data_IF_949671327462
#
_entry.id   IF_949671327462
#
_cell.length_a   1.000
_cell.length_b   1.000
_cell.length_c   1.000
_cell.angle_alpha   90.00
_cell.angle_beta   90.00
_cell.angle_gamma   90.00
#
_symmetry.space_group_name_H-M   'P 1'
#
loop_
_entity.id
_entity.type
_entity.pdbx_description
1 polymer ?
#
# COMPACT_ATOMS: atom_id res chain seq x y z
N UNK A 1 -21.23 33.45 -15.97
CA UNK A 1 -20.96 32.39 -15.72
C UNK A 1 -20.43 32.30 -14.36
N UNK A 2 -20.60 31.20 -14.07
CA UNK A 2 -19.70 30.64 -12.65
C UNK A 2 -18.79 29.80 -13.01
N UNK A 3 -18.14 29.43 -13.49
CA UNK A 3 -17.24 28.12 -13.81
C UNK A 3 -18.10 26.91 -12.88
N UNK A 4 -18.82 26.36 -13.75
CA UNK A 4 -18.87 24.98 -12.68
C UNK A 4 -18.07 24.29 -12.35
N UNK A 5 -17.77 24.12 -10.99
CA UNK A 5 -17.19 23.29 -10.31
C UNK A 5 -17.27 21.34 -10.85
N UNK A 6 -16.04 20.56 -10.97
CA UNK A 6 -15.54 19.52 -11.67
C UNK A 6 -16.49 18.27 -10.48
N UNK A 7 -16.74 17.76 -11.19
CA UNK A 7 -17.16 16.25 -9.51
C UNK A 7 -15.81 15.96 -9.33
N UNK A 8 -15.73 16.14 -8.31
CA UNK A 8 -14.74 15.86 -7.78
C UNK A 8 -14.23 14.38 -6.21
N UNK A 9 -14.97 13.98 -6.75
CA UNK A 9 -15.17 12.28 -6.50
C UNK A 9 -15.90 11.76 -5.12
N UNK A 10 -15.80 12.68 -4.18
CA UNK A 10 -16.71 12.68 -2.59
C UNK A 10 -18.08 12.55 -2.76
N UNK A 11 -18.27 13.72 -4.09
CA UNK A 11 -19.74 13.82 -4.62
C UNK A 11 -20.06 12.14 -4.89
N UNK A 12 -19.00 11.50 -5.66
CA UNK A 12 -19.56 10.21 -6.36
C UNK A 12 -19.83 9.26 -5.30
N UNK A 13 -19.20 9.53 -4.19
CA UNK A 13 -19.32 8.53 -3.02
C UNK A 13 -20.62 8.58 -2.67
N UNK A 14 -21.19 9.82 -2.03
CA UNK A 14 -22.45 10.29 -1.75
C UNK A 14 -23.36 9.67 -2.44
N UNK A 15 -23.52 9.37 -3.96
CA UNK A 15 -24.43 9.37 -4.94
C UNK A 15 -24.10 7.86 -4.60
N UNK A 16 -23.32 7.40 -4.36
CA UNK A 16 -23.04 5.88 -4.60
C UNK A 16 -24.26 5.29 -3.49
N UNK A 17 -23.89 5.63 -1.86
CA UNK A 17 -24.39 5.37 -1.04
C UNK A 17 -26.14 5.55 -1.09
N UNK A 18 -26.59 6.87 -1.34
CA UNK A 18 -28.02 7.15 -1.75
C UNK A 18 -28.62 5.90 -2.63
N UNK A 19 -27.78 5.72 -3.83
CA UNK A 19 -27.82 3.88 -4.84
C UNK A 19 -28.34 3.28 -4.22
N UNK A 20 -27.78 3.11 -3.24
CA UNK A 20 -27.21 1.62 -2.76
C UNK A 20 -28.38 1.22 -1.08
N UNK A 21 -28.49 2.50 -0.38
CA UNK A 21 -29.46 2.37 0.93
C UNK A 21 -30.75 3.08 0.43
N UNK A 22 -30.93 3.90 -0.69
CA UNK A 22 -32.43 4.86 -0.90
C UNK A 22 -32.23 5.89 -0.29
N UNK A 23 -32.84 6.29 -0.03
CA UNK A 23 -32.94 8.12 0.45
C UNK A 23 -32.33 8.10 1.57
N UNK A 24 -31.41 9.04 1.89
CA UNK A 24 -30.92 9.50 2.99
C UNK A 24 -30.54 10.40 3.62
N UNK A 25 -30.75 10.71 5.01
CA UNK A 25 -30.72 12.22 5.55
C UNK A 25 -29.41 12.43 5.51
N UNK A 26 -28.69 14.05 5.77
CA UNK A 26 -27.56 14.62 6.32
C UNK A 26 -26.89 13.99 7.17
N UNK A 27 -27.47 13.25 8.52
CA UNK A 27 -27.02 12.83 8.79
C UNK A 27 -26.33 11.44 8.89
N UNK A 28 -27.27 10.93 8.03
CA UNK A 28 -26.98 8.99 7.50
C UNK A 28 -25.22 9.87 6.37
N UNK A 29 -25.87 10.47 5.62
CA UNK A 29 -24.95 10.76 4.47
C UNK A 29 -23.39 11.29 5.46
N UNK A 30 -23.25 11.83 6.46
CA UNK A 30 -22.44 12.35 7.43
C UNK A 30 -21.44 11.02 7.66
N UNK A 31 -22.57 10.43 8.82
CA UNK A 31 -22.19 9.01 9.23
C UNK A 31 -20.98 8.54 7.83
N UNK A 32 -21.92 7.79 6.52
CA UNK A 32 -21.39 6.63 5.85
C UNK A 32 -20.03 7.88 5.17
N UNK A 33 -19.88 9.36 5.66
CA UNK A 33 -18.48 10.09 4.83
C UNK A 33 -17.51 9.73 6.08
N UNK A 34 -17.67 9.82 7.82
CA UNK A 34 -17.14 9.61 7.99
C UNK A 34 -16.47 8.58 8.88
N UNK A 35 -17.56 7.00 8.22
CA UNK A 35 -16.71 5.76 8.30
C UNK A 35 -15.88 5.72 7.17
N UNK A 36 -15.61 6.12 5.87
CA UNK A 36 -15.06 5.84 4.42
C UNK A 36 -13.84 6.80 4.79
N UNK A 37 -14.05 7.81 4.97
CA UNK A 37 -12.89 8.28 5.36
C UNK A 37 -11.86 7.63 6.94
N UNK A 38 -12.13 7.11 7.77
CA UNK A 38 -11.82 6.55 8.57
C UNK A 38 -11.26 5.43 7.95
N UNK A 39 -11.43 4.77 7.16
CA UNK A 39 -10.87 3.51 6.59
C UNK A 39 -10.05 3.66 5.53
N UNK A 40 -9.67 4.71 5.04
CA UNK A 40 -8.92 5.51 4.04
C UNK A 40 -7.54 4.86 4.94
N UNK A 41 -6.71 4.49 4.96
CA UNK A 41 -5.29 3.80 5.70
C UNK A 41 -4.19 4.62 5.27
N UNK A 42 -3.99 4.48 3.85
CA UNK A 42 -3.06 5.02 2.94
C UNK A 42 -2.07 6.67 3.46
N UNK A 43 -3.30 7.26 4.28
CA UNK A 43 -3.26 8.84 4.18
C UNK A 43 -2.77 9.26 5.63
N UNK A 44 -3.58 8.30 6.69
CA UNK A 44 -3.07 8.32 8.15
C UNK A 44 -1.55 7.88 8.44
N UNK A 45 -0.55 9.31 8.54
CA UNK A 45 0.85 9.24 8.56
C UNK A 45 1.27 8.20 9.30
N UNK A 46 2.08 7.00 9.27
CA UNK A 46 2.77 6.51 10.58
C UNK A 46 3.08 6.78 11.46
N UNK A 47 2.77 6.40 12.61
CA UNK A 47 3.44 6.74 14.40
C UNK A 47 5.11 6.99 13.56
N UNK A 48 5.93 7.46 14.89
CA UNK A 48 7.63 7.83 15.25
C UNK A 48 8.05 6.53 15.19
N UNK A 49 7.27 5.38 15.46
CA UNK A 49 8.09 4.36 15.76
C UNK A 49 8.20 3.34 14.40
N UNK A 50 7.79 3.42 12.86
CA UNK A 50 7.48 2.72 11.94
C UNK A 50 9.09 2.24 11.16
N UNK A 51 9.20 1.30 10.58
CA UNK A 51 10.51 0.84 9.74
C UNK A 51 10.81 2.14 9.29
N UNK A 52 11.57 2.97 8.90
CA UNK A 52 12.45 3.39 7.61
C UNK A 52 11.51 3.11 6.41
N UNK A 53 11.52 2.00 5.94
CA UNK A 53 10.72 1.56 5.12
C UNK A 53 9.11 1.90 4.65
N UNK A 54 8.41 1.40 5.28
CA UNK A 54 7.04 2.44 5.43
C UNK A 54 7.10 3.59 5.71
N UNK A 55 7.47 4.18 6.81
CA UNK A 55 7.62 5.62 6.55
C UNK A 55 8.12 6.49 4.86
N UNK A 56 8.99 5.96 4.34
CA UNK A 56 9.48 6.19 2.87
C UNK A 56 7.86 5.69 1.99
N UNK A 57 7.57 5.08 2.07
CA UNK A 57 6.19 4.80 1.49
C UNK A 57 5.31 5.70 1.69
N UNK A 58 5.14 6.26 2.91
CA UNK A 58 4.05 7.09 3.11
C UNK A 58 3.99 8.54 2.79
N UNK A 59 5.59 8.61 2.60
CA UNK A 59 5.82 9.65 2.41
C UNK A 59 5.97 10.61 1.06
N UNK A 60 6.19 9.01 0.20
CA UNK A 60 6.08 8.90 -1.32
C UNK A 60 4.69 8.87 -1.03
N UNK A 61 3.82 8.16 -0.94
CA UNK A 61 2.16 8.45 -1.34
C UNK A 61 1.91 9.86 -1.07
N UNK A 62 2.01 10.46 -0.10
CA UNK A 62 2.19 11.96 0.53
C UNK A 62 2.27 13.11 -0.51
N UNK A 63 3.32 12.84 -1.22
CA UNK A 63 3.75 13.76 -1.98
C UNK A 63 3.29 13.56 -2.94
N UNK A 64 2.81 12.27 -3.13
CA UNK A 64 1.66 12.50 -5.05
C UNK A 64 0.96 12.81 -4.72
N UNK A 65 0.02 12.76 -3.37
CA UNK A 65 -1.23 13.50 -3.23
C UNK A 65 -1.50 14.99 -2.93
N UNK A 66 -0.40 16.18 -2.39
CA UNK A 66 0.21 17.13 -2.39
C UNK A 66 0.23 17.98 -3.89
N UNK A 67 1.22 16.81 -4.77
CA UNK A 67 1.58 17.32 -6.32
C UNK A 67 0.40 17.61 -7.04
N UNK A 68 -0.62 16.60 -6.64
CA UNK A 68 -2.19 16.20 -7.16
C UNK A 68 -2.89 17.49 -6.42
N UNK A 69 -3.10 17.55 -6.00
CA UNK A 69 -3.94 18.85 -4.89
C UNK A 69 -3.47 20.02 -5.23
N UNK A 70 -2.02 20.46 -5.70
CA UNK A 70 -1.88 22.01 -5.89
C UNK A 70 -2.43 22.12 -7.47
N UNK A 71 -3.19 21.05 -8.05
CA UNK A 71 -3.93 21.06 -9.49
C UNK A 71 -6.23 21.82 -9.04
N UNK A 72 -6.16 21.44 -7.71
CA UNK A 72 -7.39 21.68 -6.88
C UNK A 72 -7.56 22.29 -5.89
N UNK A 73 -8.30 23.54 -6.04
CA UNK A 73 -8.69 24.66 -5.27
C UNK A 73 -8.78 23.83 -3.60
N UNK A 74 -8.26 24.67 -2.50
CA UNK A 74 -8.71 24.21 -1.11
C UNK A 74 -9.96 25.15 -0.82
N UNK A 75 -11.06 24.49 -1.04
CA UNK A 75 -12.19 24.78 -0.45
C UNK A 75 -12.57 23.42 0.61
N UNK A 76 -13.20 24.59 1.78
CA UNK A 76 -13.90 23.43 2.96
C UNK A 76 -14.98 22.59 1.72
N UNK A 77 -15.42 20.86 1.95
CA UNK A 77 -15.52 20.35 0.96
C UNK A 77 -16.79 19.40 2.03
N UNK A 78 -17.64 19.33 3.33
CA UNK A 78 -18.65 19.06 3.85
C UNK A 78 -19.56 17.77 2.91
N UNK A 79 -20.29 17.20 3.71
CA UNK A 79 -21.34 16.41 2.60
C UNK A 79 -22.57 17.21 2.24
N UNK A 80 -22.47 18.33 3.67
CA UNK A 80 -23.98 19.43 2.66
C UNK A 80 -23.38 20.21 1.24
N UNK A 81 -22.14 20.70 1.62
CA UNK A 81 -21.68 21.61 0.31
C UNK A 81 -21.79 21.04 -1.05
N UNK A 82 -21.36 19.38 -0.74
CA UNK A 82 -21.11 18.77 -2.39
C UNK A 82 -23.03 17.96 -2.40
N UNK A 83 -23.69 17.80 -1.55
CA UNK A 83 -25.06 17.89 -1.78
C UNK A 83 -26.41 19.06 -2.71
N UNK A 84 -25.52 20.37 -1.90
CA UNK A 84 -25.69 21.46 -2.15
C UNK A 84 -25.71 21.65 -4.30
N UNK A 85 -23.96 21.48 -3.93
CA UNK A 85 -23.78 21.15 -5.41
C UNK A 85 -24.34 20.58 -6.50
N UNK A 86 -24.86 19.21 -5.90
CA UNK A 86 -25.87 17.67 -6.87
C UNK A 86 -27.21 17.86 -6.58
N UNK A 87 -27.28 19.33 -5.87
CA UNK A 87 -29.08 19.86 -5.87
C UNK A 87 -29.12 20.36 -7.38
N UNK A 88 -27.98 21.08 -6.90
CA UNK A 88 -27.97 22.26 -7.98
C UNK A 88 -27.62 22.01 -9.54
N UNK A 89 -27.08 20.76 -9.53
CA UNK A 89 -26.93 19.64 -10.64
C UNK A 89 -28.08 19.50 -11.14
N UNK A 90 -29.46 18.88 -10.53
CA UNK A 90 -30.60 18.57 -10.56
C UNK A 90 -30.10 17.18 -10.24
N UNK A 91 -29.50 16.33 -9.98
CA UNK A 91 -28.89 14.85 -9.66
C UNK A 91 -29.74 14.69 -8.49
N UNK A 92 -29.67 15.28 -7.93
CA UNK A 92 -30.39 14.93 -6.01
C UNK A 92 -32.05 15.97 -6.02
N UNK A 93 -32.35 15.55 -4.79
CA UNK A 93 -33.86 16.53 -4.91
C UNK A 93 -33.61 16.08 -2.98
N UNK A 94 -34.24 16.96 -2.23
CA UNK A 94 -34.53 16.52 -1.01
C UNK A 94 -36.36 15.99 -0.73
N UNK A 95 -36.47 15.11 -0.01
CA UNK A 95 -38.06 14.90 -0.29
C UNK A 95 -38.67 14.87 0.94
N UNK A 96 -39.97 15.01 0.86
CA UNK A 96 -41.20 15.19 2.28
C UNK A 96 -40.40 14.66 3.75
N UNK A 97 -39.36 13.81 3.60
CA UNK A 97 -38.90 13.19 5.03
C UNK A 97 -37.23 14.22 5.59
N UNK A 98 -37.51 14.90 4.81
CA UNK A 98 -35.56 16.02 4.83
C UNK A 98 -34.70 14.49 4.14
N UNK A 99 -34.98 13.59 3.49
CA UNK A 99 -33.48 12.73 2.52
C UNK A 99 -33.81 13.05 1.35
N UNK A 100 -32.07 12.97 1.26
CA UNK A 100 -31.74 13.42 -0.14
C UNK A 100 -32.06 12.14 -0.98
N UNK A 101 -33.00 12.30 -2.31
CA UNK A 101 -33.14 11.39 -3.09
C UNK A 101 -32.63 11.76 -4.38
N UNK A 102 -31.96 10.56 -5.55
CA UNK A 102 -31.55 10.84 -6.94
C UNK A 102 -32.86 10.81 -7.72
N UNK A 103 -32.48 11.78 -8.28
CA UNK A 103 -33.20 12.16 -9.40
C UNK A 103 -32.97 11.07 -10.47
N UNK A 104 -33.76 11.02 -11.88
CA UNK A 104 -33.61 10.33 -12.75
C UNK A 104 -32.45 10.20 -13.37
N UNK A 105 -32.20 11.72 -13.84
CA UNK A 105 -30.62 11.74 -14.03
C UNK A 105 -29.69 11.39 -13.82
N UNK A 106 -29.53 11.88 -11.97
CA UNK A 106 -28.57 11.30 -10.75
C UNK A 106 -28.85 9.94 -10.94
N UNK A 107 -30.21 9.34 -10.74
CA UNK A 107 -29.97 7.55 -10.90
C UNK A 107 -28.60 7.60 -12.37
N UNK A 108 -29.37 7.50 -13.00
CA UNK A 108 -28.16 7.19 -14.44
C UNK A 108 -26.88 7.45 -14.35
N UNK A 109 -26.66 8.96 -13.23
CA UNK A 109 -25.17 9.38 -12.97
C UNK A 109 -24.62 7.95 -12.37
N UNK A 110 -25.39 8.00 -11.02
CA UNK A 110 -25.01 7.03 -10.02
C UNK A 110 -24.65 5.69 -10.42
N UNK A 111 -25.31 5.29 -11.21
CA UNK A 111 -24.97 4.19 -12.10
C UNK A 111 -23.73 3.71 -12.63
N UNK A 112 -23.15 4.88 -13.81
CA UNK A 112 -22.08 4.94 -14.00
C UNK A 112 -21.34 4.69 -13.09
N UNK A 113 -21.11 5.73 -11.97
CA UNK A 113 -19.79 6.07 -10.88
C UNK A 113 -19.94 4.27 -10.56
N UNK A 114 -20.83 3.94 -10.11
CA UNK A 114 -20.96 2.52 -9.43
C UNK A 114 -20.54 1.61 -10.28
N UNK A 115 -20.75 1.21 -11.70
CA UNK A 115 -20.47 0.44 -12.34
C UNK A 115 -18.75 0.72 -13.17
N UNK A 116 -18.27 2.15 -12.91
CA UNK A 116 -16.47 2.23 -13.23
C UNK A 116 -15.91 1.87 -11.87
N UNK A 117 -16.62 2.03 -10.92
CA UNK A 117 -15.96 1.41 -9.43
C UNK A 117 -16.07 -0.14 -9.64
N UNK A 118 -16.90 -1.05 -10.13
CA UNK A 118 -16.70 -2.18 -10.22
C UNK A 118 -15.85 -2.37 -11.03
N UNK A 119 -16.02 -1.61 -12.30
CA UNK A 119 -15.09 -2.30 -13.24
C UNK A 119 -13.37 -2.49 -12.82
N UNK A 120 -13.29 -1.08 -12.23
CA UNK A 120 -11.47 -0.95 -11.39
C UNK A 120 -11.55 -1.71 -10.55
N UNK A 121 -12.34 -2.28 -9.72
CA UNK A 121 -12.39 -3.18 -8.38
C UNK A 121 -11.81 -4.73 -9.37
N UNK A 122 -12.69 -4.99 -10.30
CA UNK A 122 -12.38 -6.14 -11.21
C UNK A 122 -11.12 -6.10 -11.88
N UNK A 123 -10.58 -5.01 -12.23
CA UNK A 123 -9.05 -4.31 -12.52
C UNK A 123 -7.84 -4.97 -12.05
N UNK A 124 -8.36 -4.34 -10.35
CA UNK A 124 -7.46 -5.17 -9.08
C UNK A 124 -6.99 -6.22 -8.56
N UNK A 125 -8.74 -6.66 -8.60
CA UNK A 125 -8.54 -8.24 -8.73
C UNK A 125 -8.10 -8.80 -9.02
N UNK A 126 -7.74 -8.67 -11.08
CA UNK A 126 -7.15 -9.25 -12.34
C UNK A 126 -5.86 -8.97 -11.90
N UNK A 127 -5.49 -7.93 -11.23
CA UNK A 127 -3.79 -7.49 -10.95
C UNK A 127 -3.11 -8.31 -10.02
N UNK A 128 -3.92 -8.45 -8.56
CA UNK A 128 -3.73 -9.36 -7.55
C UNK A 128 -3.74 -10.93 -7.85
N UNK A 129 -4.30 -11.34 -9.16
CA UNK A 129 -3.95 -12.31 -9.71
C UNK A 129 -2.18 -13.04 -9.81
N UNK A 130 -2.02 -14.28 -9.30
CA UNK A 130 -0.72 -15.00 -9.45
C UNK A 130 0.35 -14.49 -10.90
N UNK A 131 -0.48 -14.81 -11.89
CA UNK A 131 -0.12 -15.02 -13.00
C UNK A 131 -0.16 -13.72 -13.46
N UNK A 132 -0.72 -13.00 -13.07
CA UNK A 132 -0.99 -11.41 -13.51
C UNK A 132 0.34 -10.55 -12.73
N UNK A 133 0.72 -11.02 -11.64
CA UNK A 133 1.75 -10.41 -11.11
C UNK A 133 3.03 -10.34 -11.55
N UNK A 134 3.16 -12.22 -11.69
CA UNK A 134 4.60 -12.54 -12.36
C UNK A 134 4.66 -11.95 -13.49
N UNK A 135 3.50 -11.57 -14.35
CA UNK A 135 3.48 -10.89 -15.83
C UNK A 135 4.02 -9.39 -15.74
N UNK A 136 3.76 -8.77 -14.42
CA UNK A 136 3.75 -7.33 -13.88
C UNK A 136 5.42 -7.18 -13.55
N UNK A 137 5.70 -8.37 -13.18
CA UNK A 137 6.75 -8.66 -12.73
C UNK A 137 8.09 -8.76 -13.88
N UNK A 138 7.83 -9.00 -14.69
CA UNK A 138 8.59 -9.54 -16.05
C UNK A 138 8.60 -8.47 -16.56
N UNK A 139 7.68 -7.45 -16.56
CA UNK A 139 7.76 -5.98 -17.70
C UNK A 139 8.47 -4.85 -16.97
N UNK A 140 8.54 -4.85 -15.28
CA UNK A 140 8.85 -4.13 -14.27
C UNK A 140 10.78 -4.65 -14.30
N UNK A 141 10.92 -5.97 -14.38
CA UNK A 141 12.08 -6.20 -14.75
C UNK A 141 13.13 -5.92 -16.13
N UNK A 142 12.26 -6.11 -16.67
CA UNK A 142 12.64 -5.75 -18.07
C UNK A 142 12.74 -4.48 -18.16
N UNK A 143 12.31 -3.63 -17.73
CA UNK A 143 12.34 -2.60 -17.81
C UNK A 143 13.36 -1.67 -17.05
N UNK A 144 13.15 -2.20 -15.89
CA UNK A 144 14.84 -1.76 -15.08
C UNK A 144 16.22 -2.12 -15.49
N UNK A 145 16.42 -3.71 -16.51
CA UNK A 145 17.32 -4.34 -16.99
C UNK A 145 17.73 -3.30 -17.92
N UNK A 146 16.74 -2.77 -18.67
CA UNK A 146 16.83 -1.75 -20.15
C UNK A 146 17.79 -0.52 -19.47
N UNK A 147 16.77 -0.21 -18.36
CA UNK A 147 17.36 1.50 -18.05
C UNK A 147 18.42 1.31 -17.19
N UNK A 148 19.25 0.01 -16.26
CA UNK A 148 20.31 -0.05 -15.60
C UNK A 148 21.57 -0.49 -16.67
N UNK A 149 21.33 -1.50 -17.67
CA UNK A 149 22.26 -1.20 -18.64
C UNK A 149 22.76 -0.01 -19.61
N UNK A 150 21.38 0.24 -20.00
CA UNK A 150 21.30 1.51 -20.62
C UNK A 150 22.60 3.01 -19.90
N UNK A 151 22.21 3.41 -18.77
CA UNK A 151 22.61 3.83 -17.92
C UNK A 151 24.21 3.88 -17.24
N UNK A 152 24.05 1.87 -17.30
CA UNK A 152 25.78 1.90 -17.44
C UNK A 152 26.69 2.48 -18.18
N UNK A 153 26.06 1.34 -19.69
CA UNK A 153 27.03 1.79 -20.47
C UNK A 153 27.01 3.14 -21.22
N UNK A 154 26.18 4.63 -20.61
CA UNK A 154 26.14 6.04 -21.11
C UNK A 154 27.37 6.57 -20.18
N UNK A 155 27.54 5.92 -18.64
CA UNK A 155 27.94 6.22 -17.50
C UNK A 155 29.43 5.87 -17.04
N UNK A 156 29.70 4.78 -18.52
CA UNK A 156 30.99 3.62 -17.94
C UNK A 156 31.10 3.23 -16.83
N UNK A 157 30.18 3.28 -16.14
CA UNK A 157 30.18 2.59 -15.19
C UNK A 157 29.90 1.05 -14.76
N UNK A 158 30.94 0.59 -14.43
CA UNK A 158 31.14 -1.28 -14.36
C UNK A 158 30.21 -1.77 -13.44
N UNK A 159 29.94 -0.89 -12.48
CA UNK A 159 28.57 -1.36 -11.22
C UNK A 159 26.99 -1.45 -11.78
N UNK A 160 27.37 -0.39 -12.45
CA UNK A 160 25.93 -0.44 -12.91
C UNK A 160 25.37 -1.29 -14.21
N UNK A 161 26.72 -1.44 -14.89
CA UNK A 161 26.33 -2.55 -16.06
C UNK A 161 26.77 -3.74 -15.53
N UNK A 162 27.27 -4.33 -14.26
CA UNK A 162 26.80 -5.81 -13.58
C UNK A 162 25.72 -5.72 -13.19
N UNK A 163 25.39 -4.66 -12.04
CA UNK A 163 23.78 -4.63 -12.03
C UNK A 163 22.57 -4.85 -12.79
N UNK A 164 22.52 -3.92 -13.93
CA UNK A 164 22.00 -4.19 -14.76
C UNK A 164 21.57 -5.49 -15.93
N UNK A 165 23.30 -6.50 -15.77
CA UNK A 165 23.56 -7.34 -16.74
C UNK A 165 22.44 -8.63 -15.25
N UNK A 166 22.94 -8.72 -14.33
CA UNK A 166 22.10 -9.19 -13.17
C UNK A 166 20.60 -9.40 -13.43
N UNK A 167 19.51 -7.57 -13.38
CA UNK A 167 18.42 -7.63 -13.85
C UNK A 167 18.17 -8.13 -15.02
N UNK A 168 18.63 -8.32 -15.71
CA UNK A 168 18.67 -9.33 -17.44
C UNK A 168 18.46 -10.71 -16.80
N UNK A 169 19.55 -11.20 -16.30
CA UNK A 169 18.81 -12.29 -15.92
C UNK A 169 17.49 -13.10 -15.04
N UNK A 170 17.61 -11.59 -14.25
CA UNK A 170 16.08 -11.38 -13.38
C UNK A 170 15.14 -11.34 -14.35
N UNK A 171 14.98 -10.86 -15.23
CA UNK A 171 14.20 -10.46 -16.34
C UNK A 171 13.57 -12.17 -16.99
N UNK A 172 15.13 -13.11 -17.45
CA UNK A 172 14.52 -14.10 -17.92
C UNK A 172 14.05 -15.23 -16.89
N UNK A 173 14.34 -15.38 -15.51
CA UNK A 173 13.32 -15.56 -14.42
C UNK A 173 12.59 -15.45 -14.37
N UNK A 174 11.59 -14.05 -14.50
CA UNK A 174 10.69 -13.53 -14.15
C UNK A 174 9.77 -14.50 -15.39
N UNK A 175 9.88 -14.29 -16.77
CA UNK A 175 9.53 -14.61 -17.83
C UNK A 175 9.55 -16.84 -17.05
N UNK A 176 10.45 -16.88 -17.06
CA UNK A 176 9.58 -18.76 -16.61
C UNK A 176 9.02 -18.81 -15.19
N UNK A 177 8.95 -17.78 -14.76
CA UNK A 177 8.01 -18.12 -13.77
C UNK A 177 6.67 -17.74 -13.73
N UNK A 178 6.39 -16.31 -14.87
CA UNK A 178 5.16 -16.51 -15.13
C UNK A 178 4.99 -17.50 -16.00
N UNK A 179 5.81 -17.92 -16.91
CA UNK A 179 5.56 -19.15 -17.50
C UNK A 179 4.78 -20.56 -16.67
N UNK A 180 5.74 -20.59 -15.77
CA UNK A 180 5.46 -21.76 -14.43
C UNK A 180 4.18 -21.50 -13.95
N UNK A 181 4.23 -20.47 -13.22
CA UNK A 181 2.37 -20.44 -12.80
C UNK A 181 1.65 -20.46 -13.66
N UNK A 182 1.60 -19.95 -15.24
CA UNK A 182 0.26 -19.89 -16.31
C UNK A 182 0.11 -21.42 -16.73
N UNK A 183 1.31 -22.05 -16.75
CA UNK A 183 1.28 -23.79 -16.75
C UNK A 183 1.10 -24.63 -15.36
N UNK A 184 0.91 -23.90 -14.52
CA UNK A 184 0.55 -24.75 -13.44
C UNK A 184 1.94 -25.86 -12.66
N UNK A 185 3.11 -25.10 -13.26
CA UNK A 185 4.38 -25.68 -13.18
C UNK A 185 5.30 -24.69 -11.70
N UNK A 186 4.56 -24.22 -10.47
CA UNK A 186 5.09 -23.52 -9.74
C UNK A 186 6.35 -23.97 -8.68
N UNK A 187 6.26 -25.20 -8.31
CA UNK A 187 7.68 -25.76 -7.70
C UNK A 187 8.46 -25.63 -8.49
N UNK A 188 8.73 -26.11 -9.89
CA UNK A 188 10.01 -25.76 -11.03
C UNK A 188 10.17 -24.20 -10.55
N UNK A 189 9.26 -23.22 -10.45
CA UNK A 189 9.69 -21.67 -11.06
C UNK A 189 9.98 -21.48 -9.46
N UNK A 190 9.48 -22.17 -8.07
CA UNK A 190 9.96 -21.66 -7.30
C UNK A 190 11.39 -22.36 -7.17
N UNK A 191 12.15 -23.27 -7.92
CA UNK A 191 13.01 -23.86 -7.26
C UNK A 191 14.35 -23.11 -8.49
N UNK A 192 13.48 -22.44 -9.07
CA UNK A 192 14.27 -21.53 -10.40
C UNK A 192 14.86 -20.23 -9.57
N UNK A 193 13.57 -19.52 -8.97
CA UNK A 193 14.03 -18.19 -8.23
C UNK A 193 15.04 -18.90 -7.19
N UNK A 194 14.90 -19.79 -6.17
CA UNK A 194 16.17 -20.12 -4.93
C UNK A 194 17.25 -20.32 -5.94
N UNK A 195 17.48 -21.39 -7.27
CA UNK A 195 18.82 -20.60 -7.94
C UNK A 195 19.46 -19.98 -8.24
N UNK A 196 18.57 -18.70 -8.90
CA UNK A 196 18.90 -17.62 -9.54
C UNK A 196 19.39 -16.61 -7.99
N UNK A 197 18.78 -16.77 -6.60
CA UNK A 197 19.26 -16.21 -6.04
C UNK A 197 20.46 -16.79 -5.03
N UNK A 198 20.71 -18.25 -5.56
CA UNK A 198 22.58 -18.47 -5.19
C UNK A 198 23.18 -18.35 -6.35
N UNK A 199 23.00 -18.18 -7.31
CA UNK A 199 23.65 -17.69 -8.78
C UNK A 199 24.44 -16.02 -8.32
N UNK A 200 23.02 -15.13 -7.57
CA UNK A 200 23.33 -13.62 -7.49
C UNK A 200 24.38 -13.65 -6.35
N UNK A 201 24.08 -14.56 -5.03
CA UNK A 201 24.81 -14.57 -4.09
C UNK A 201 26.34 -15.02 -4.30
N UNK A 202 26.28 -16.09 -4.71
CA UNK A 202 28.11 -16.17 -5.65
C UNK A 202 28.42 -15.04 -6.41
N UNK A 203 27.57 -14.97 -7.61
CA UNK A 203 28.26 -13.51 -8.68
C UNK A 203 28.43 -12.02 -7.28
N UNK A 204 27.72 -11.65 -6.84
CA UNK A 204 28.15 -10.62 -5.60
C UNK A 204 29.08 -10.56 -4.73
N UNK A 205 29.35 -12.16 -4.38
CA UNK A 205 30.84 -12.15 -3.38
C UNK A 205 31.83 -12.23 -4.10
N UNK A 206 31.90 -12.83 -5.22
CA UNK A 206 32.85 -13.12 -6.44
C UNK A 206 32.80 -11.39 -6.71
N UNK A 207 32.27 -11.12 -7.22
CA UNK A 207 32.44 -9.45 -7.47
C UNK A 207 32.81 -8.39 -6.90
N UNK A 208 32.57 -8.80 -5.38
CA UNK A 208 32.73 -7.80 -4.40
C UNK A 208 34.03 -8.17 -4.41
N UNK A 209 34.73 -9.41 -3.94
CA UNK A 209 36.20 -9.70 -3.86
C UNK A 209 36.77 -9.66 -4.46
N UNK A 210 36.82 -9.92 -6.05
CA UNK A 210 37.92 -9.10 -7.49
C UNK A 210 37.44 -7.53 -7.20
N UNK A 211 36.91 -7.21 -6.84
CA UNK A 211 36.66 -5.57 -6.54
C UNK A 211 37.85 -4.70 -5.36
N UNK A 212 37.62 -5.73 -4.33
CA UNK A 212 38.45 -5.44 -3.23
C UNK A 212 39.72 -5.21 -3.61
N UNK A 213 40.15 -6.48 -4.58
CA UNK A 213 41.22 -6.78 -4.82
C UNK A 213 41.97 -5.73 -5.97
N UNK A 214 41.35 -5.48 -6.56
CA UNK A 214 42.00 -4.86 -7.57
C UNK A 214 41.82 -3.49 -7.22
N UNK A 215 41.31 -2.80 -5.88
CA UNK A 215 41.25 -1.66 -5.88
C UNK A 215 42.10 -1.30 -5.01
N UNK A 216 42.48 -2.50 -3.93
CA UNK A 216 44.37 -2.63 -3.29
C UNK A 216 45.44 -2.49 -4.22
N UNK A 217 45.36 -3.06 -5.50
CA UNK A 217 45.82 -3.68 -6.62
C UNK A 217 46.29 -1.94 -7.48
N UNK A 218 45.05 -1.00 -6.94
CA UNK A 218 45.74 0.16 -7.44
C UNK A 218 45.18 0.65 -8.89
N UNK A 219 43.93 -0.14 -9.89
CA UNK A 219 43.42 -0.64 -11.07
C UNK A 219 41.73 0.22 -10.75
N UNK A 220 41.37 1.30 -9.45
CA UNK A 220 40.53 1.90 -10.12
C UNK A 220 40.24 2.62 -10.75
N UNK A 221 39.15 2.05 -11.87
CA UNK A 221 38.49 2.75 -12.77
C UNK A 221 37.50 4.33 -12.63
N UNK A 222 37.95 5.61 -13.00
CA UNK A 222 36.66 6.56 -12.05
C UNK A 222 35.47 6.29 -13.10
N UNK A 223 34.38 6.53 -11.82
CA UNK A 223 32.94 6.42 -12.48
C UNK A 223 33.06 8.31 -13.32
N UNK A 224 32.72 7.93 -14.42
CA UNK A 224 32.49 9.54 -15.60
C UNK A 224 31.49 10.17 -15.05
N UNK A 225 29.98 9.45 -14.74
CA UNK A 225 28.66 10.28 -14.57
C UNK A 225 28.41 9.52 -13.29
N UNK A 226 28.32 9.70 -11.76
CA UNK A 226 27.93 9.38 -10.73
C UNK A 226 26.52 9.34 -10.27
N UNK A 227 26.26 10.99 -10.49
CA UNK A 227 24.87 11.28 -10.41
C UNK A 227 23.73 10.38 -10.98
N UNK A 228 24.22 10.12 -12.62
CA UNK A 228 23.42 9.04 -13.48
C UNK A 228 23.04 7.81 -12.84
N UNK A 229 24.29 7.29 -12.38
CA UNK A 229 24.45 5.95 -11.39
C UNK A 229 23.57 6.10 -10.47
N UNK A 230 23.13 7.51 -9.45
CA UNK A 230 22.53 6.85 -8.23
C UNK A 230 21.20 7.45 -8.60
N UNK A 231 20.90 8.58 -9.60
CA UNK A 231 19.40 8.75 -10.46
C UNK A 231 18.80 7.36 -10.89
N UNK A 232 19.74 6.38 -11.73
CA UNK A 232 19.23 5.12 -12.39
C UNK A 232 18.34 3.79 -11.36
N UNK A 233 19.74 3.74 -10.64
CA UNK A 233 19.76 2.90 -8.98
C UNK A 233 18.45 3.95 -7.84
N UNK A 234 18.12 5.05 -8.20
CA UNK A 234 17.08 5.89 -7.40
C UNK A 234 15.87 5.35 -7.84
N UNK A 235 15.14 4.86 -8.94
CA UNK A 235 14.50 4.65 -9.42
C UNK A 235 14.40 3.01 -9.37
N UNK A 236 15.47 2.14 -9.82
CA UNK A 236 15.71 0.58 -9.45
C UNK A 236 15.00 0.45 -8.05
N UNK A 237 15.62 1.08 -7.28
CA UNK A 237 15.30 0.76 -5.69
C UNK A 237 13.44 0.81 -5.45
N UNK A 238 13.56 2.01 -6.18
CA UNK A 238 12.26 2.81 -5.84
C UNK A 238 11.06 1.51 -6.43
N UNK A 239 11.24 1.10 -7.73
CA UNK A 239 10.43 -0.36 -8.51
C UNK A 239 11.18 -1.12 -7.75
N UNK A 240 11.79 -1.86 -7.07
CA UNK A 240 12.20 -3.06 -6.16
C UNK A 240 11.68 -3.70 -5.22
N UNK A 241 11.15 -2.04 -4.02
CA UNK A 241 10.24 -1.62 -3.45
C UNK A 241 8.86 -1.72 -3.65
N UNK A 242 8.12 -1.22 -4.52
CA UNK A 242 7.13 -1.93 -5.44
C UNK A 242 6.84 -3.29 -5.60
N UNK A 243 7.57 -3.77 -6.53
CA UNK A 243 8.05 -5.12 -6.50
C UNK A 243 7.52 -5.84 -5.15
N UNK A 244 8.57 -5.68 -4.26
CA UNK A 244 8.98 -6.74 -3.21
C UNK A 244 7.55 -6.12 -2.02
N UNK A 245 6.84 -5.36 -2.18
CA UNK A 245 5.34 -5.17 -1.21
C UNK A 245 4.30 -5.97 -2.10
N UNK A 246 3.96 -6.01 -3.57
CA UNK A 246 3.28 -6.43 -4.13
C UNK A 246 3.42 -7.55 -4.31
N UNK A 247 4.31 -8.20 -4.50
CA UNK A 247 4.49 -9.88 -5.19
C UNK A 247 4.50 -10.59 -3.77
N UNK A 248 5.10 -9.65 -2.50
CA UNK A 248 4.95 -10.38 -1.13
C UNK A 248 3.15 -10.61 -0.78
N UNK A 249 2.57 -9.36 -0.96
CA UNK A 249 1.12 -9.59 -0.51
C UNK A 249 0.67 -10.74 -1.25
N UNK A 250 0.83 -10.52 -2.72
CA UNK A 250 -0.21 -11.62 -3.42
C UNK A 250 0.22 -13.12 -3.14
N UNK A 251 1.39 -12.98 -3.22
CA UNK A 251 2.33 -14.61 -2.62
C UNK A 251 1.46 -15.08 -1.10
N UNK A 252 1.35 -14.09 -0.35
CA UNK A 252 0.66 -14.60 1.04
C UNK A 252 -0.96 -14.87 0.90
N UNK A 253 -1.64 -14.34 -0.17
CA UNK A 253 -2.89 -14.13 -0.15
C UNK A 253 -3.33 -15.45 -0.67
N UNK A 254 -2.30 -15.82 -1.77
CA UNK A 254 -2.66 -16.43 -2.65
C UNK A 254 -1.88 -18.05 -2.40
N UNK A 255 -0.87 -18.02 -1.29
CA UNK A 255 -0.38 -18.99 -1.07
C UNK A 255 0.92 -19.59 -1.63
N UNK A 256 1.39 -18.68 -2.53
CA UNK A 256 2.49 -18.66 -3.30
C UNK A 256 3.28 -18.94 -3.26
N UNK A 257 4.35 -20.08 -2.71
CA UNK A 257 5.98 -19.74 -2.06
C UNK A 257 6.93 -19.24 -2.94
N UNK A 258 6.56 -19.19 -4.73
CA UNK A 258 6.63 -18.48 -5.67
C UNK A 258 7.28 -17.23 -5.88
N UNK A 259 6.05 -16.43 -5.71
CA UNK A 259 5.69 -15.19 -5.67
C UNK A 259 6.34 -14.75 -4.14
N UNK A 260 6.44 -15.59 -3.02
CA UNK A 260 7.09 -14.86 -1.67
C UNK A 260 8.68 -14.71 -2.03
N UNK A 261 9.08 -16.00 -2.69
CA UNK A 261 10.78 -15.97 -3.36
C UNK A 261 10.77 -15.03 -4.02
N UNK A 262 10.13 -14.46 -5.12
CA UNK A 262 10.66 -13.48 -6.14
C UNK A 262 10.52 -11.90 -4.87
N UNK A 263 9.43 -12.37 -4.10
CA UNK A 263 9.72 -10.79 -3.00
C UNK A 263 11.02 -10.49 -2.60
N UNK A 264 11.49 -11.67 -2.21
CA UNK A 264 12.31 -11.82 -1.40
C UNK A 264 13.73 -11.53 -2.26
N UNK A 265 13.79 -11.88 -3.63
CA UNK A 265 14.74 -11.23 -4.56
C UNK A 265 14.51 -10.00 -5.07
N UNK A 266 13.17 -9.11 -5.31
CA UNK A 266 12.86 -7.95 -5.36
C UNK A 266 13.79 -7.66 -3.71
N UNK A 267 13.86 -7.15 -2.68
CA UNK A 267 14.24 -7.12 -1.64
C UNK A 267 15.80 -6.91 -1.16
N UNK A 268 16.17 -8.22 -2.31
CA UNK A 268 17.78 -8.36 -2.17
C UNK A 268 18.38 -7.47 -3.26
N UNK A 269 17.72 -6.58 -4.41
CA UNK A 269 17.85 -6.07 -5.38
C UNK A 269 17.41 -3.97 -4.26
N UNK A 270 16.82 -4.27 -3.58
CA UNK A 270 16.89 -2.92 -3.04
C UNK A 270 18.17 -2.81 -2.42
N UNK A 271 18.89 -3.89 -1.91
CA UNK A 271 20.15 -3.43 -0.63
C UNK A 271 20.92 -3.55 -1.77
N UNK A 272 21.10 -4.40 -3.14
CA UNK A 272 22.47 -4.05 -4.21
C UNK A 272 22.77 -2.96 -4.71
N UNK A 273 21.25 -2.34 -4.98
CA UNK A 273 21.30 -0.95 -5.62
C UNK A 273 21.70 -0.06 -4.37
N UNK A 274 21.06 -0.02 -3.41
CA UNK A 274 21.53 0.74 -2.25
C UNK A 274 23.34 0.64 -1.83
N UNK A 275 23.68 -0.46 -1.78
CA UNK A 275 24.85 -0.61 -2.12
C UNK A 275 26.09 0.14 -3.21
N UNK A 276 25.27 0.15 -4.29
CA UNK A 276 25.64 0.46 -5.58
C UNK A 276 25.68 2.36 -5.74
N UNK A 277 24.59 2.89 -4.86
CA UNK A 277 24.36 4.10 -4.42
C UNK A 277 25.56 4.69 -3.49
N UNK A 278 25.73 3.89 -2.58
CA UNK A 278 26.75 4.28 -1.63
C UNK A 278 28.17 4.37 -2.19
N UNK A 279 28.35 3.07 -2.87
CA UNK A 279 29.64 3.24 -3.88
C UNK A 279 30.27 4.41 -4.33
N UNK A 280 29.09 4.76 -5.36
CA UNK A 280 28.75 5.92 -6.12
C UNK A 280 28.87 7.13 -5.45
N UNK A 281 28.70 7.11 -3.91
CA UNK A 281 28.67 8.21 -3.07
C UNK A 281 29.92 8.34 -2.59
N UNK A 282 30.69 7.59 -2.50
CA UNK A 282 32.18 7.81 -2.19
C UNK A 282 33.11 7.72 -2.56
N UNK A 283 32.39 7.11 -4.40
CA UNK A 283 33.84 7.00 -5.30
C UNK A 283 33.60 8.78 -5.70
N UNK A 284 32.57 9.53 -5.46
CA UNK A 284 33.07 11.17 -5.86
C UNK A 284 34.12 11.74 -4.95
N UNK A 285 33.90 10.97 -3.49
CA UNK A 285 35.16 11.29 -2.26
C UNK A 285 36.29 10.93 -2.81
N UNK A 286 36.66 9.88 -3.39
CA UNK A 286 38.49 9.43 -3.63
C UNK A 286 38.16 7.73 -3.44
N UNK A 287 37.06 7.57 -2.57
CA UNK A 287 36.44 5.87 -1.80
C UNK A 287 35.95 5.14 -2.44
N UNK A 288 36.87 4.01 -3.17
CA UNK A 288 36.70 3.06 -4.21
C UNK A 288 36.20 1.85 -3.83
N UNK A 289 36.44 1.80 -2.18
CA UNK A 289 36.09 -0.17 -2.00
C UNK A 289 35.06 -0.08 -0.69
N UNK A 290 34.38 0.95 -0.93
CA UNK A 290 33.26 0.78 0.07
C UNK A 290 32.16 0.11 -0.46
N UNK A 291 31.72 -0.17 -1.51
CA UNK A 291 30.77 -1.20 -2.47
C UNK A 291 30.97 -2.42 -2.20
N UNK A 292 32.32 -2.91 -2.37
CA UNK A 292 32.31 -3.91 -2.52
C UNK A 292 32.61 -4.19 -1.14
N UNK A 293 32.73 -3.87 0.38
CA UNK A 293 32.97 -4.08 1.61
C UNK A 293 31.30 -4.26 1.89
N UNK A 294 30.37 -3.74 1.68
CA UNK A 294 29.06 -3.27 1.81
C UNK A 294 28.72 -4.50 0.74
N UNK A 295 28.99 -5.33 -0.53
CA UNK A 295 28.60 -6.44 -1.67
C UNK A 295 29.22 -7.57 -0.96
N UNK A 296 29.62 -7.74 0.30
CA UNK A 296 30.11 -8.98 0.38
C UNK A 296 28.99 -9.29 1.60
N UNK A 297 28.67 -8.29 2.50
CA UNK A 297 27.67 -7.88 3.66
C UNK A 297 26.49 -8.11 2.76
N UNK A 298 25.62 -7.91 1.53
CA UNK A 298 24.54 -7.92 0.85
C UNK A 298 24.68 -9.86 0.82
N UNK A 299 25.82 -10.29 -0.46
CA UNK A 299 25.69 -11.52 -1.11
C UNK A 299 25.72 -12.45 0.28
N UNK A 300 26.35 -12.19 1.27
CA UNK A 300 26.07 -13.50 2.74
C UNK A 300 24.90 -13.32 3.42
N UNK A 301 23.97 -12.10 2.82
CA UNK A 301 22.47 -12.00 2.80
C UNK A 301 21.65 -12.58 2.19
N UNK A 302 22.09 -12.44 0.74
CA UNK A 302 21.42 -13.43 -0.14
C UNK A 302 21.50 -15.04 -0.40
N UNK A 303 22.67 -15.09 0.61
CA UNK A 303 22.70 -16.63 0.25
C UNK A 303 21.95 -17.58 1.62
N UNK A 304 21.87 -16.38 2.42
CA UNK A 304 21.19 -16.87 4.01
C UNK A 304 19.75 -16.84 3.49
N UNK A 305 18.88 -16.26 2.42
CA UNK A 305 17.50 -16.05 2.29
C UNK A 305 17.39 -17.16 1.22
N UNK A 306 18.12 -17.42 0.12
CA UNK A 306 18.21 -18.44 -0.39
C UNK A 306 18.26 -19.96 0.09
N UNK A 307 19.17 -20.31 1.27
CA UNK A 307 19.26 -21.19 2.57
C UNK A 307 17.61 -21.36 3.10
N UNK A 308 16.80 -20.23 3.57
CA UNK A 308 15.38 -20.13 4.16
C UNK A 308 14.69 -20.50 3.09
N UNK A 309 14.68 -20.36 2.06
CA UNK A 309 13.47 -20.42 0.63
C UNK A 309 13.66 -21.88 0.32
N UNK A 310 15.08 -22.37 0.12
CA UNK A 310 15.46 -23.93 -0.26
C UNK A 310 14.32 -24.75 0.81
N UNK A 311 14.62 -24.38 2.50
CA UNK A 311 14.21 -25.33 3.50
C UNK A 311 12.65 -25.32 3.11
N UNK A 312 11.77 -24.08 3.17
CA UNK A 312 10.64 -24.14 2.45
C UNK A 312 10.47 -24.71 1.69
N UNK A 313 11.03 -24.63 0.59
CA UNK A 313 10.49 -25.48 -0.53
C UNK A 313 10.60 -26.94 -0.40
N UNK A 314 11.45 -27.42 0.00
CA UNK A 314 11.59 -28.99 -0.01
C UNK A 314 10.32 -29.51 0.85
N UNK A 315 10.40 -28.50 2.59
CA UNK A 315 8.98 -28.90 3.23
C UNK A 315 7.66 -28.64 2.37
N UNK A 316 7.42 -27.49 2.05
CA UNK A 316 6.39 -27.89 0.78
C UNK A 316 6.06 -29.13 -0.18
N UNK A 317 7.46 -29.30 -0.69
CA UNK A 317 7.27 -30.70 -1.48
C UNK A 317 6.94 -31.88 -0.68
N UNK A 318 7.21 -31.68 0.59
CA UNK A 318 6.54 -33.20 1.94
C UNK A 318 5.52 -32.84 1.96
N UNK A 319 4.44 -32.20 1.72
CA UNK A 319 3.12 -32.01 2.07
C UNK A 319 2.71 -31.21 3.27
N UNK A 320 3.94 -30.80 3.76
CA UNK A 320 3.42 -29.63 4.60
C UNK A 320 3.13 -28.29 4.59
N UNK A 321 1.72 -28.71 5.31
CA UNK A 321 1.15 -26.50 5.25
C UNK A 321 2.33 -25.64 5.78
N UNK A 322 2.45 -24.73 5.28
CA UNK A 322 3.00 -23.48 6.27
C UNK A 322 2.04 -22.54 6.23
N UNK A 323 1.95 -21.80 7.29
CA UNK A 323 1.72 -20.93 7.27
C UNK A 323 2.62 -19.25 7.20
N UNK A 324 3.13 -19.52 5.85
CA UNK A 324 4.45 -18.04 5.43
C UNK A 324 4.04 -17.04 6.78
N UNK A 325 2.98 -16.93 6.89
CA UNK A 325 2.76 -15.55 7.70
C UNK A 325 3.95 -15.60 8.83
N UNK A 326 4.39 -16.69 9.56
CA UNK A 326 5.08 -16.21 10.57
C UNK A 326 6.21 -16.29 10.49
N UNK A 327 6.95 -16.62 8.99
CA UNK A 327 8.24 -16.50 8.57
C UNK A 327 8.33 -15.46 7.44
N UNK A 328 7.16 -14.81 6.87
CA UNK A 328 7.40 -13.55 5.69
C UNK A 328 6.02 -12.58 6.30
N UNK A 329 6.57 -11.96 7.27
CA UNK A 329 5.36 -10.46 7.00
C UNK A 329 5.13 -10.11 6.27
N UNK A 330 3.52 -9.63 6.17
CA UNK A 330 3.52 -8.44 5.20
C UNK A 330 3.97 -7.01 5.64
N UNK A 331 4.91 -6.90 4.97
CA UNK A 331 5.31 -5.63 4.73
C UNK A 331 4.09 -4.30 5.30
N UNK A 332 3.52 -3.47 5.90
CA UNK A 332 2.42 -2.98 6.25
C UNK A 332 1.23 -3.20 6.59
N UNK A 333 1.05 -4.62 7.40
CA UNK A 333 0.00 -5.54 7.90
C UNK A 333 0.05 -4.61 9.23
N UNK A 334 1.17 -4.41 10.29
CA UNK A 334 0.78 -3.50 11.38
C UNK A 334 0.38 -2.58 11.00
N UNK A 335 0.72 -1.52 10.03
CA UNK A 335 0.31 -0.20 9.75
C UNK A 335 -1.00 -0.64 9.49
N UNK A 336 -1.73 -1.82 8.47
CA UNK A 336 -3.11 -2.00 8.21
C UNK A 336 -3.77 -2.10 9.77
N UNK A 337 -3.58 -2.91 10.46
CA UNK A 337 -3.82 -2.97 11.44
C UNK A 337 -3.94 -1.83 12.72
N UNK A 338 -3.21 -1.08 12.71
CA UNK A 338 -3.07 0.19 13.59
C UNK A 338 -4.09 0.77 12.57
N UNK A 339 -4.00 1.00 11.52
CA UNK A 339 -4.46 2.12 10.64
C UNK A 339 -6.07 1.75 11.01
N UNK A 340 -6.62 0.62 10.76
CA UNK A 340 -8.41 -0.30 11.26
C UNK A 340 -8.09 0.29 13.01
N UNK A 341 -7.64 0.27 14.02
CA UNK A 341 -8.06 0.61 15.41
C UNK A 341 -7.49 2.43 15.37
N UNK A 342 -7.52 3.02 14.26
CA UNK A 342 -7.57 4.38 14.49
C UNK A 342 -8.82 5.38 14.02
N UNK A 343 -9.08 4.15 12.73
CA UNK A 343 -10.81 3.98 12.42
C UNK A 343 -11.54 3.69 13.52
N UNK A 344 -11.55 2.94 13.87
CA UNK A 344 -12.47 2.48 14.97
C UNK A 344 -12.45 3.61 16.56
N UNK A 345 -10.80 3.98 16.55
CA UNK A 345 -10.78 5.34 17.66
C UNK A 345 -11.43 6.70 17.18
N UNK A 346 -11.66 7.16 16.19
CA UNK A 346 -12.25 8.02 15.03
C UNK A 346 -13.53 8.16 14.75
N UNK A 347 -14.32 6.59 15.08
CA UNK A 347 -15.51 6.62 15.00
C UNK A 347 -16.25 6.92 16.94
N UNK A 348 -14.92 6.23 17.51
CA UNK A 348 -15.31 6.75 18.90
C UNK A 348 -15.56 8.56 19.37
N UNK A 349 -14.50 9.04 18.92
CA UNK A 349 -14.89 10.69 18.98
C UNK A 349 -15.83 11.04 18.13
N UNK A 350 -16.14 10.45 16.94
CA UNK A 350 -17.64 11.09 16.02
C UNK A 350 -19.10 10.87 17.47
N UNK A 351 -19.15 9.95 17.11
CA UNK A 351 -20.00 8.94 19.00
C UNK A 351 -19.93 10.18 19.49
N UNK A 352 -19.15 10.42 20.27
CA UNK A 352 -18.65 11.53 21.64
C UNK A 352 -19.36 12.80 21.11
N UNK A 353 -19.25 12.75 20.10
CA UNK A 353 -19.04 14.94 19.42
C UNK A 353 -20.21 14.82 18.85
N UNK A 354 -21.05 13.51 18.80
CA UNK A 354 -22.93 13.91 18.36
C UNK A 354 -23.77 14.15 19.63
N UNK A 355 -23.24 13.36 20.19
CA UNK A 355 -24.11 13.57 22.06
C UNK A 355 -23.82 13.43 23.25
N UNK A 356 -22.01 14.02 22.81
CA UNK A 356 -21.60 14.45 24.08
C UNK A 356 -21.08 13.81 25.21
N UNK A 357 -21.92 12.58 25.33
CA UNK A 357 -21.72 11.23 26.35
C UNK A 357 -22.33 10.05 26.07
N UNK A 358 -21.27 8.96 26.16
CA UNK A 358 -21.99 7.58 25.77
C UNK A 358 -21.94 6.86 27.10
N UNK A 359 -22.35 5.67 27.13
CA UNK A 359 -21.67 4.34 28.18
C UNK A 359 -21.07 3.80 27.12
N UNK A 360 -20.18 3.07 27.35
CA UNK A 360 -19.67 1.57 27.02
C UNK A 360 -20.62 0.60 26.17
N UNK A 361 -21.65 0.50 26.30
CA UNK A 361 -22.20 -0.89 25.77
C UNK A 361 -23.07 0.17 24.65
N UNK A 362 -23.34 1.75 24.80
CA UNK A 362 -23.62 2.08 23.17
C UNK A 362 -22.59 2.17 22.03
N UNK A 363 -21.21 2.68 22.75
CA UNK A 363 -19.98 2.61 22.47
C UNK A 363 -19.77 1.62 21.25
N UNK A 364 -19.94 0.59 21.79
CA UNK A 364 -19.79 -0.72 21.50
C UNK A 364 -20.66 -1.34 20.42
N UNK A 365 -21.54 -1.20 20.77
CA UNK A 365 -22.82 -1.39 19.78
C UNK A 365 -23.04 -0.67 18.71
N UNK A 366 -22.44 0.59 18.37
CA UNK A 366 -22.20 1.41 17.93
C UNK A 366 -21.29 0.78 16.87
N UNK A 367 -19.92 0.52 17.68
CA UNK A 367 -18.79 -0.21 16.61
C UNK A 367 -18.66 -1.46 15.91
N UNK A 368 -20.09 -2.75 16.36
CA UNK A 368 -20.53 -3.23 16.20
C UNK A 368 -21.39 -3.63 14.68
N UNK A 369 -22.21 -2.22 15.08
CA UNK A 369 -23.10 -2.09 13.70
C UNK A 369 -22.49 -1.49 12.38
N UNK A 370 -21.76 -0.96 12.54
CA UNK A 370 -20.89 0.65 11.76
C UNK A 370 -19.64 -0.34 11.15
N UNK A 371 -18.90 -0.96 11.89
CA UNK A 371 -18.37 -2.00 11.10
C UNK A 371 -18.41 -3.19 10.84
N UNK A 372 -19.63 -3.50 10.72
CA UNK A 372 -19.96 -4.82 10.34
C UNK A 372 -19.65 -5.11 8.94
N UNK A 373 -19.07 -6.84 8.46
CA UNK A 373 -18.62 -7.07 7.04
C UNK A 373 -19.89 -7.07 6.11
N UNK A 374 -20.85 -6.70 6.78
CA UNK A 374 -22.08 -6.27 5.88
C UNK A 374 -22.67 -5.23 5.50
N UNK A 375 -22.34 -4.32 6.46
CA UNK A 375 -22.27 -2.64 6.23
C UNK A 375 -21.71 -1.82 4.54
N UNK A 376 -22.49 -1.54 3.95
CA UNK A 376 -22.18 -0.78 2.40
C UNK A 376 -21.05 0.17 2.80
N UNK A 377 -20.35 0.33 2.49
CA UNK A 377 -19.27 1.56 2.55
C UNK A 377 -18.85 1.65 1.21
N UNK A 378 -18.87 2.91 0.19
CA UNK A 378 -18.77 3.07 -1.55
C UNK A 378 -17.53 2.85 -1.15
N UNK A 379 -16.80 2.27 -2.83
CA UNK A 379 -15.86 2.50 -3.32
C UNK A 379 -15.57 0.78 -2.41
N UNK A 380 -14.95 0.81 -1.10
CA UNK A 380 -14.05 -0.22 0.17
C UNK A 380 -14.82 -1.77 -0.30
N UNK A 381 -16.38 -1.52 0.09
CA UNK A 381 -17.13 -2.85 -0.02
C UNK A 381 -16.48 -3.35 -1.88
N UNK A 382 -16.69 -2.90 -3.10
CA UNK A 382 -16.02 -2.90 -4.20
C UNK A 382 -14.67 -3.41 -4.10
N UNK A 383 -14.00 -2.76 -3.52
CA UNK A 383 -12.98 -3.53 -3.52
C UNK A 383 -12.31 -4.21 -2.19
N UNK A 384 -14.04 -4.66 -1.68
CA UNK A 384 -13.41 -5.93 -0.30
C UNK A 384 -12.47 -5.33 0.30
N UNK A 385 -12.63 -4.18 0.59
CA UNK A 385 -11.77 -3.54 2.03
C UNK A 385 -12.03 -3.22 3.33
N UNK A 386 -12.99 -3.71 3.67
CA UNK A 386 -14.03 -3.44 4.69
C UNK A 386 -13.70 -4.76 5.82
N UNK A 387 -12.88 -5.57 5.64
CA UNK A 387 -12.88 -6.77 6.86
C UNK A 387 -13.75 -7.88 6.58
N UNK A 388 -13.26 -9.12 6.44
CA UNK A 388 -14.31 -10.30 6.11
C UNK A 388 -14.41 -10.66 7.68
N UNK A 389 -13.90 -10.43 8.58
CA UNK A 389 -14.14 -11.49 10.04
C UNK A 389 -15.11 -9.93 10.78
N UNK A 390 -15.83 -9.95 11.35
CA UNK A 390 -16.19 -9.37 12.79
C UNK A 390 -15.19 -8.94 13.96
N UNK A 391 -15.06 -7.64 14.37
CA UNK A 391 -14.10 -7.15 15.28
C UNK A 391 -14.43 -7.71 16.69
N UNK A 392 -13.53 -8.62 17.59
CA UNK A 392 -14.19 -8.17 19.19
C UNK A 392 -13.81 -7.38 20.03
N UNK A 393 -14.96 -6.19 19.61
CA UNK A 393 -14.83 -4.75 20.40
C UNK A 393 -14.99 -5.18 22.10
N UNK A 394 -15.49 -5.98 22.24
CA UNK A 394 -16.36 -6.59 23.58
C UNK A 394 -15.04 -6.56 24.91
N UNK A 395 -14.38 -7.86 23.93
CA UNK A 395 -12.94 -7.88 24.93
C UNK A 395 -11.95 -7.25 24.23
N UNK A 396 -11.98 -6.29 23.15
CA UNK A 396 -10.98 -5.35 23.01
C UNK A 396 -11.11 -4.10 23.76
N UNK A 397 -11.79 -3.60 23.78
CA UNK A 397 -12.50 -2.11 24.12
C UNK A 397 -11.41 -1.16 24.83
N UNK A 398 -10.88 -1.81 25.60
CA UNK A 398 -9.72 -1.08 26.18
C UNK A 398 -8.88 -0.83 25.63
N UNK A 399 -8.24 -1.91 25.11
CA UNK A 399 -6.75 -1.19 23.95
C UNK A 399 -7.28 -0.57 23.20
N UNK A 400 -8.69 0.01 22.34
CA UNK A 400 -9.00 1.22 21.75
C UNK A 400 -9.40 2.46 22.51
N UNK A 401 -10.03 2.66 23.85
CA UNK A 401 -10.20 3.24 24.81
C UNK A 401 -9.19 4.06 25.33
N UNK A 402 -8.09 2.79 25.64
CA UNK A 402 -6.73 3.71 26.55
C UNK A 402 -5.90 5.07 25.68
N UNK A 403 -5.64 4.86 24.47
CA UNK A 403 -4.63 6.08 24.03
C UNK A 403 -5.93 7.32 23.77
N UNK A 404 -7.29 7.00 23.71
CA UNK A 404 -8.05 8.11 23.80
C UNK A 404 -7.65 9.30 24.81
N UNK A 405 -7.48 7.96 26.50
CA UNK A 405 -7.47 8.60 27.29
C UNK A 405 -6.17 9.44 27.71
N UNK A 406 -5.09 8.82 27.51
CA UNK A 406 -3.55 9.02 27.40
C UNK A 406 -3.60 9.96 26.87
N UNK A 407 -3.80 10.42 25.97
CA UNK A 407 -3.90 11.44 24.96
C UNK A 407 -4.90 12.84 25.29
N UNK A 408 -5.58 12.81 26.23
CA UNK A 408 -6.52 13.43 26.54
C UNK A 408 -7.92 14.24 25.44
N UNK A 409 -7.81 13.15 24.65
CA UNK A 409 -8.87 13.28 23.86
C UNK A 409 -10.35 12.99 24.70
N UNK A 410 -10.54 11.85 25.64
CA UNK A 410 -11.61 11.80 25.93
C UNK A 410 -11.49 11.32 27.37
N UNK A 411 -12.48 11.81 28.29
CA UNK A 411 -12.48 11.43 29.79
C UNK A 411 -13.58 10.15 29.99
N UNK A 412 -12.99 9.43 31.19
CA UNK A 412 -13.75 8.61 31.26
C UNK A 412 -14.71 8.76 32.72
N UNK A 413 -15.61 8.84 32.88
CA UNK A 413 -16.84 9.28 34.30
C UNK A 413 -17.46 7.97 34.64
N UNK A 414 -18.10 8.07 35.44
CA UNK A 414 -18.77 6.71 35.93
C UNK A 414 -19.94 6.02 35.10
N UNK A 415 -19.13 5.11 34.48
CA UNK A 415 -19.84 4.20 33.41
C UNK A 415 -19.84 4.85 31.96
N UNK A 416 -19.38 5.94 31.69
CA UNK A 416 -19.75 7.03 30.71
C UNK A 416 -17.79 7.30 30.31
N UNK A 417 -18.16 8.10 28.91
CA UNK A 417 -17.25 8.93 27.87
C UNK A 417 -17.84 10.09 27.56
N UNK A 418 -16.75 10.95 27.96
CA UNK A 418 -17.42 12.37 27.02
C UNK A 418 -16.43 12.78 26.56
N UNK A 419 -16.33 13.72 25.39
CA UNK A 419 -15.87 14.37 24.51
C UNK A 419 -14.91 15.03 25.33
N UNK A 420 -13.62 15.78 25.08
CA UNK A 420 -12.74 16.86 25.38
C UNK A 420 -12.74 17.94 24.40
N UNK A 421 -13.06 19.56 24.74
CA UNK A 421 -12.37 19.98 23.51
C UNK A 421 -10.70 19.81 22.79
N UNK A 422 -10.01 19.08 23.10
CA UNK A 422 -8.87 18.56 22.62
C UNK A 422 -9.25 17.49 21.38
N UNK A 423 -10.14 16.28 22.35
CA UNK A 423 -10.89 15.68 20.81
C UNK A 423 -11.86 16.12 19.93
N UNK A 424 -12.59 17.16 20.48
CA UNK A 424 -13.24 18.19 19.29
C UNK A 424 -12.54 18.75 17.84
N UNK A 425 -11.35 19.45 18.63
CA UNK A 425 -10.22 19.80 17.97
C UNK A 425 -9.70 18.47 16.85
N UNK A 426 -9.18 17.54 17.72
CA UNK A 426 -8.25 16.28 17.19
C UNK A 426 -9.69 15.86 16.13
N UNK A 427 -10.77 15.93 15.61
CA UNK A 427 -11.60 15.22 15.01
C UNK A 427 -11.99 16.38 14.29
N UNK A 428 -12.11 17.77 13.70
CA UNK A 428 -12.09 18.92 13.14
C UNK A 428 -10.79 18.85 12.41
N UNK A 429 -9.73 18.62 12.77
CA UNK A 429 -8.64 18.40 12.16
C UNK A 429 -8.50 17.32 11.03
N UNK A 430 -8.61 16.23 11.88
CA UNK A 430 -8.76 15.01 10.79
C UNK A 430 -9.90 14.99 10.03
N UNK A 431 -11.11 15.63 10.06
CA UNK A 431 -12.52 16.32 8.98
C UNK A 431 -11.58 17.16 7.87
N UNK A 432 -11.35 18.16 8.54
CA UNK A 432 -10.49 19.18 7.71
C UNK A 432 -9.20 18.49 6.64
N UNK A 433 -8.42 17.97 6.98
CA UNK A 433 -7.47 17.48 6.56
C UNK A 433 -7.92 16.48 4.95
N UNK A 434 -9.45 16.18 4.88
CA UNK A 434 -10.14 15.67 3.78
C UNK A 434 -10.83 16.58 2.58
N UNK A 435 -10.27 17.34 2.17
CA UNK A 435 -11.49 18.23 1.25
C UNK A 435 -11.30 18.15 -0.06
N UNK A 436 -10.59 17.25 -0.58
CA UNK A 436 -11.10 16.77 -2.11
C UNK A 436 -10.21 15.18 -2.48
N UNK A 437 -11.34 14.38 -2.42
CA UNK A 437 -11.00 12.53 -2.63
C UNK A 437 -11.80 12.42 -3.71
N UNK A 438 -10.97 12.18 -4.88
CA UNK A 438 -11.18 10.95 -6.24
C UNK A 438 -10.53 9.51 -5.66
N UNK A 439 -10.49 8.79 -5.18
CA UNK A 439 -10.16 7.13 -5.22
C UNK A 439 -9.83 6.67 -6.95
N UNK A 440 -8.40 7.02 -7.23
CA UNK A 440 -7.86 6.64 -8.25
C UNK A 440 -7.31 5.20 -8.32
N UNK A 441 -7.07 4.56 -9.65
CA UNK A 441 -6.82 3.07 -9.77
C UNK A 441 -5.68 2.46 -9.17
N UNK A 442 -4.63 3.52 -8.49
CA UNK A 442 -3.43 3.53 -7.59
C UNK A 442 -4.12 3.27 -6.53
N UNK A 443 -4.82 4.22 -5.83
CA UNK A 443 -5.47 4.08 -4.55
C UNK A 443 -6.42 2.82 -4.30
N UNK A 444 -6.75 2.51 -5.01
CA UNK A 444 -8.12 1.09 -5.13
C UNK A 444 -7.09 0.02 -5.25
N UNK A 445 -5.84 0.07 -6.02
CA UNK A 445 -4.80 -1.17 -5.75
C UNK A 445 -4.58 -1.32 -4.05
N UNK A 446 -4.09 -0.05 -3.70
CA UNK A 446 -3.49 0.20 -1.99
C UNK A 446 -4.51 -0.50 -0.93
N UNK A 447 -5.60 0.29 -1.56
CA UNK A 447 -7.04 -0.10 -0.42
C UNK A 447 -7.35 -2.11 -0.76
N UNK A 448 -7.29 -2.48 -2.04
CA UNK A 448 -7.08 -3.51 -2.32
C UNK A 448 -6.22 -4.24 -1.37
N UNK A 449 -4.99 -4.06 -1.10
CA UNK A 449 -4.22 -4.67 -0.27
C UNK A 449 -4.29 -4.84 1.33
N UNK A 450 -5.25 -4.04 1.78
CA UNK A 450 -5.89 -4.53 3.10
C UNK A 450 -6.95 -5.29 3.51
N UNK A 451 -6.78 -6.31 2.32
CA UNK A 451 -7.75 -7.78 2.18
C UNK A 451 -7.27 -8.39 3.55
N UNK A 452 -8.37 -9.14 4.25
CA UNK A 452 -7.71 -10.07 5.24
C UNK A 452 -7.64 -11.22 3.96
N UNK A 453 -6.67 -12.06 4.38
CA UNK A 453 -5.81 -12.98 4.05
C UNK A 453 -6.58 -14.51 3.75
N UNK A 454 -7.56 -14.64 3.88
CA UNK A 454 -8.79 -15.21 3.97
C UNK A 454 -9.91 -15.51 2.79
N UNK A 455 -9.49 -14.52 1.93
CA UNK A 455 -10.86 -14.67 0.60
C UNK A 455 -9.89 -15.53 0.04
N UNK A 456 -10.63 -16.89 -0.30
CA UNK A 456 -10.69 -17.55 -1.35
C UNK A 456 -11.15 -16.52 -2.84
N UNK A 457 -9.87 -16.70 -3.68
CA UNK A 457 -9.73 -15.88 -4.71
C UNK A 457 -9.61 -16.93 -5.79
#
# INVERSE_FOLDING_TARGET
MEKEKPILGYDKFLMMAILKEGPLSLEELWEKSMLFLSLIWYQQLPGKGQPLMERLFFKATRLRSELEEVRNDKSNHGAEIEMDKLIKKGWINLNKDDKYELTKEGLSQAKIFGEKIKKEAAMVDKELKPSTTAMNTTFLDAFLAFLKLGGGLISGSMGLIADGSDATMDTVEAILVWLGIKYHREKLSTLLVVAGLFIAAITVLFDSITHLLATFGGHAEPITMPYLVIAVEGVAILSAFFLFYYQRFVGKVTNSLTLISQSVDSKNHIFIGSSVIIGAIFAIYGVFFVDALIGLFVGAGIFRDAVSLLREAIFAERGGEEDYSKEYKLPLQECWEENRLIAFRNWILYLLWEDQQRTRKEIISSLHSTFHPDNYIPVLSELKATGSEPYDFDSKFKNLIKPLIEEELLIEEIEEYLLTEKGEEHLKNFINSFNNYDVRRSDALLLAMARDEKEDI
#
